data_IF_227247085444
#
_entry.id   IF_227247085444
#
_cell.length_a   1.000
_cell.length_b   1.000
_cell.length_c   1.000
_cell.angle_alpha   90.00
_cell.angle_beta   90.00
_cell.angle_gamma   90.00
#
_symmetry.space_group_name_H-M   'P 1'
#
loop_
_entity.id
_entity.type
_entity.pdbx_description
1 polymer ?
#
# COMPACT_ATOMS: atom_id res chain seq x y z
N UNK A 1 9.59 -0.75 -0.36
CA UNK A 1 8.71 0.23 -0.05
C UNK A 1 8.48 -1.00 1.31
N UNK A 2 6.98 -1.00 2.16
CA UNK A 2 6.78 -1.37 3.15
C UNK A 2 6.91 -3.35 3.14
N UNK A 3 7.31 -3.89 3.63
CA UNK A 3 7.64 -5.52 3.64
C UNK A 3 6.48 -6.04 3.30
N UNK A 4 6.20 -7.38 2.91
CA UNK A 4 5.39 -7.79 1.91
C UNK A 4 4.43 -8.59 3.74
N UNK A 5 5.28 -8.56 4.74
CA UNK A 5 4.68 -9.04 6.00
C UNK A 5 3.57 -7.95 6.41
N UNK A 6 4.73 -6.98 6.67
CA UNK A 6 3.47 -5.71 7.00
C UNK A 6 2.46 -5.13 6.14
N UNK A 7 2.41 -5.31 5.21
CA UNK A 7 1.50 -5.32 4.20
C UNK A 7 -0.05 -6.24 4.07
N UNK A 8 0.22 -7.09 4.38
CA UNK A 8 -0.63 -8.83 5.04
C UNK A 8 -0.93 -8.27 6.46
N UNK A 9 -0.43 -7.69 7.26
CA UNK A 9 -0.95 -7.45 8.62
C UNK A 9 -1.74 -5.95 8.50
N UNK A 10 -1.20 -5.18 7.62
CA UNK A 10 -2.58 -3.93 7.80
C UNK A 10 -3.49 -4.12 7.17
N UNK A 11 -3.10 -4.99 6.07
CA UNK A 11 -4.61 -5.24 5.23
C UNK A 11 -5.43 -5.97 5.37
N UNK A 12 -5.05 -6.80 6.84
CA UNK A 12 -6.11 -7.49 7.61
C UNK A 12 -6.23 -6.76 9.04
N UNK A 13 -5.69 -6.12 9.80
CA UNK A 13 -6.22 -5.38 10.06
C UNK A 13 -7.12 -4.34 9.93
N UNK A 14 -7.10 -3.23 8.62
CA UNK A 14 -7.98 -2.58 8.34
C UNK A 14 -9.36 -3.03 7.55
N UNK A 15 -9.28 -4.63 7.82
CA UNK A 15 -10.64 -5.21 7.27
C UNK A 15 -10.40 -4.84 5.94
N UNK A 16 -9.55 -4.78 4.85
CA UNK A 16 -10.05 -4.02 3.85
C UNK A 16 -9.74 -4.81 2.54
N UNK A 17 -9.36 -6.62 3.30
CA UNK A 17 -9.27 -7.48 2.70
C UNK A 17 -9.45 -8.75 3.84
N UNK A 18 -10.14 -9.62 3.22
CA UNK A 18 -10.59 -11.23 4.50
C UNK A 18 -9.84 -12.00 3.69
N UNK A 19 -9.17 -12.63 4.70
CA UNK A 19 -8.19 -13.87 4.90
C UNK A 19 -7.94 -14.84 3.62
N UNK A 20 -9.37 -15.12 2.74
CA UNK A 20 -9.37 -15.76 1.85
C UNK A 20 -9.09 -15.14 0.43
N UNK A 21 -9.29 -13.96 0.62
CA UNK A 21 -8.74 -12.71 -0.59
C UNK A 21 -7.63 -12.44 -0.91
N UNK A 22 -6.39 -12.53 0.46
CA UNK A 22 -5.44 -12.64 0.57
C UNK A 22 -4.58 -13.46 -0.03
N UNK A 23 -4.92 -14.48 0.24
CA UNK A 23 -4.35 -15.68 -0.24
C UNK A 23 -4.82 -16.25 -1.59
N UNK A 24 -5.84 -15.87 -2.31
CA UNK A 24 -6.15 -15.75 -3.82
C UNK A 24 -5.00 -14.53 -4.35
N UNK A 25 -4.81 -13.30 -4.12
CA UNK A 25 -3.95 -12.43 -4.37
C UNK A 25 -2.59 -13.04 -4.10
N UNK A 26 -2.08 -13.47 -3.57
CA UNK A 26 -0.79 -14.20 -3.21
C UNK A 26 -0.54 -15.38 -4.18
N UNK A 27 -1.64 -16.10 -4.30
CA UNK A 27 -1.61 -16.79 -5.44
C UNK A 27 -1.59 -16.00 -6.75
N UNK A 28 -2.43 -15.59 -7.48
CA UNK A 28 -2.38 -14.93 -8.71
C UNK A 28 -1.07 -14.05 -9.00
N UNK A 29 -0.42 -13.20 -7.65
CA UNK A 29 0.84 -12.64 -7.94
C UNK A 29 2.18 -14.08 -8.42
N UNK A 30 2.20 -15.09 -7.34
CA UNK A 30 3.07 -15.79 -7.98
C UNK A 30 2.86 -16.27 -8.85
N UNK A 31 1.59 -16.92 -9.73
CA UNK A 31 1.48 -17.33 -10.85
C UNK A 31 1.90 -16.38 -12.02
N UNK A 32 2.02 -14.95 -11.54
CA UNK A 32 2.23 -13.54 -12.45
C UNK A 32 3.70 -13.15 -12.40
N UNK A 33 4.06 -13.84 -11.54
CA UNK A 33 6.00 -13.29 -11.41
C UNK A 33 6.29 -13.49 -9.91
N UNK A 34 7.02 -14.99 -9.53
CA UNK A 34 7.23 -15.79 -8.21
C UNK A 34 8.24 -14.26 -7.76
N UNK A 35 8.89 -13.20 -8.34
CA UNK A 35 9.51 -12.69 -7.73
C UNK A 35 9.45 -11.37 -7.59
N UNK A 36 7.74 -10.78 -7.96
CA UNK A 36 7.12 -9.76 -7.89
C UNK A 36 6.91 -9.45 -6.28
N UNK A 37 7.09 -8.34 -5.62
CA UNK A 37 6.87 -7.49 -4.32
C UNK A 37 5.26 -7.60 -4.61
N UNK A 38 4.39 -7.93 -2.91
CA UNK A 38 3.10 -8.00 -3.13
C UNK A 38 2.17 -6.81 -3.22
N UNK A 39 3.38 -5.44 -2.94
CA UNK A 39 2.72 -4.07 -2.85
C UNK A 39 2.86 -3.73 -4.90
N UNK A 40 4.08 -4.16 -5.30
CA UNK A 40 4.42 -3.90 -6.91
C UNK A 40 2.91 -4.80 -7.67
N UNK A 41 2.63 -5.69 -7.00
CA UNK A 41 1.41 -6.95 -8.15
C UNK A 41 -0.13 -6.04 -7.58
N UNK A 42 -0.20 -5.61 -6.67
CA UNK A 42 -1.34 -4.98 -5.87
C UNK A 42 -1.35 -3.56 -7.01
N UNK A 43 -0.41 -2.65 -7.36
CA UNK A 43 -0.56 -1.60 -7.70
C UNK A 43 -0.56 -1.67 -9.18
N UNK A 44 0.39 -2.76 -9.97
CA UNK A 44 0.52 -3.09 -11.12
C UNK A 44 -1.00 -3.61 -11.94
N UNK A 45 -1.63 -4.76 -11.44
CA UNK A 45 -2.72 -5.37 -11.68
C UNK A 45 -4.22 -4.59 -11.46
N UNK A 46 -3.70 -3.25 -10.77
CA UNK A 46 -4.41 -1.93 -10.56
C UNK A 46 -5.56 -2.54 -9.67
N UNK A 47 -5.44 -3.94 -8.86
CA UNK A 47 -6.57 -4.16 -7.35
C UNK A 47 -6.61 -2.98 -6.57
N UNK A 48 -5.80 -2.38 -6.63
CA UNK A 48 -5.71 -1.14 -4.73
C UNK A 48 -4.64 0.07 -6.12
N UNK A 49 -5.38 1.61 -5.82
CA UNK A 49 -4.83 2.70 -6.23
C UNK A 49 -3.60 2.83 -5.16
N UNK A 50 -2.24 3.45 -5.50
CA UNK A 50 -1.12 3.85 -4.29
C UNK A 50 -1.82 4.53 -3.10
N UNK A 51 -2.80 5.71 -3.73
CA UNK A 51 -3.38 6.51 -2.74
C UNK A 51 -4.42 6.01 -1.47
N UNK A 52 -4.68 4.74 -1.90
CA UNK A 52 -5.89 3.43 -1.06
C UNK A 52 -4.93 3.04 -0.23
N UNK A 53 -3.86 2.36 -1.13
CA UNK A 53 -2.79 1.51 -0.26
C UNK A 53 -2.04 2.37 1.00
N UNK A 54 -1.74 3.70 0.31
CA UNK A 54 -0.91 4.69 1.61
C UNK A 54 -2.11 5.28 2.53
N UNK A 55 -3.42 5.21 2.49
CA UNK A 55 -4.54 5.78 3.40
C UNK A 55 -4.51 4.66 4.43
N UNK A 56 -4.98 3.92 3.84
CA UNK A 56 -5.42 2.18 4.69
C UNK A 56 -4.05 2.08 5.63
N UNK A 57 -2.47 2.66 5.00
CA UNK A 57 -1.51 2.14 6.09
C UNK A 57 -1.57 3.37 7.13
N UNK A 58 -1.81 4.67 6.54
CA UNK A 58 -2.06 5.86 7.48
C UNK A 58 -2.89 5.65 8.70
N UNK A 59 -4.38 5.01 8.55
CA UNK A 59 -5.06 4.54 9.27
C UNK A 59 -4.76 3.47 10.25
N UNK A 60 -4.05 2.35 9.59
CA UNK A 60 -3.28 1.34 10.37
C UNK A 60 -2.17 2.07 11.55
N UNK A 61 -1.40 2.58 11.25
CA UNK A 61 -0.33 3.46 12.24
C UNK A 61 -1.10 4.71 12.82
N UNK A 62 -2.52 5.17 12.70
CA UNK A 62 -3.47 6.29 12.90
C UNK A 62 -2.68 7.68 12.93
N UNK A 63 -2.04 7.78 11.43
CA UNK A 63 -1.53 8.82 11.77
C UNK A 63 -2.11 9.70 10.36
N UNK A 64 -2.00 10.75 9.98
CA UNK A 64 -3.23 11.69 9.57
C UNK A 64 -2.41 11.29 7.88
N UNK A 65 -3.23 11.02 6.82
CA UNK A 65 -3.33 10.82 5.62
C UNK A 65 -3.11 12.31 4.84
N UNK A 66 -1.78 12.69 4.51
CA UNK A 66 -2.26 14.07 3.87
C UNK A 66 -1.68 13.88 2.10
N UNK A 67 -2.97 13.88 1.39
CA UNK A 67 -2.79 13.80 0.03
C UNK A 67 -1.33 15.14 -0.51
N UNK A 68 -0.45 15.18 -1.25
CA UNK A 68 0.36 16.21 -1.44
C UNK A 68 0.34 16.85 -3.42
N UNK A 69 -0.30 15.87 -3.69
CA UNK A 69 -1.04 16.12 -5.36
C UNK A 69 -1.63 17.19 -5.10
N UNK A 70 -0.84 17.90 -6.35
CA UNK A 70 -1.75 19.54 -6.74
C UNK A 70 -1.44 20.42 -5.76
N UNK A 71 -1.05 20.36 -4.76
CA UNK A 71 -0.64 21.36 -3.14
C UNK A 71 0.92 21.82 -3.69
N UNK A 72 0.53 23.13 -3.61
CA UNK A 72 1.90 23.95 -3.47
C UNK A 72 2.42 23.75 -2.09
N UNK A 73 3.48 23.18 -2.16
CA UNK A 73 4.52 22.75 -0.96
C UNK A 73 5.83 23.90 -0.90
N UNK A 74 5.77 24.61 0.16
CA UNK A 74 6.71 25.31 0.62
C UNK A 74 8.20 24.62 0.43
N UNK A 75 9.40 24.90 -0.13
CA UNK A 75 10.30 24.55 -0.65
C UNK A 75 11.34 24.19 0.18
N UNK A 76 10.97 24.79 1.43
CA UNK A 76 11.87 24.48 2.48
C UNK A 76 11.33 23.14 3.66
N UNK A 77 10.03 22.88 3.32
CA UNK A 77 9.59 21.54 3.88
C UNK A 77 9.84 20.28 2.98
N UNK A 78 10.31 20.65 1.49
CA UNK A 78 9.76 19.69 0.79
C UNK A 78 11.67 18.53 0.54
N UNK A 79 12.26 19.04 1.50
CA UNK A 79 13.84 18.70 1.67
C UNK A 79 13.42 18.26 2.76
N UNK A 80 12.62 17.71 4.03
CA UNK A 80 12.96 17.53 4.99
C UNK A 80 11.75 16.20 4.90
N UNK A 81 11.19 15.73 3.52
CA UNK A 81 10.50 14.40 3.67
C UNK A 81 11.55 13.48 2.82
N UNK A 82 12.51 12.74 4.19
CA UNK A 82 12.95 11.52 3.53
C UNK A 82 12.58 10.48 2.16
#
# INVERSE_FOLDING_TARGET
>A
MLSDELLKKILRETKTFDSKGLKQLEKEMRDHDPDMTFEAFLLKEKKMPEEMLYRIAAQFYKLPFVSLREKPIRRDVLFLIP
#
